data_IF_282072890904
#
_entry.id   IF_282072890904
#
_cell.length_a   1.000
_cell.length_b   1.000
_cell.length_c   1.000
_cell.angle_alpha   90.00
_cell.angle_beta   90.00
_cell.angle_gamma   90.00
#
_symmetry.space_group_name_H-M   'P 1'
#
loop_
_entity.id
_entity.type
_entity.pdbx_description
1 polymer ?
#
# COMPACT_ATOMS: atom_id res chain seq x y z
N UNK A 1 -8.82 -10.20 6.13
CA UNK A 1 -8.24 -9.85 5.41
C UNK A 1 -6.57 -9.36 5.78
N UNK A 2 -5.60 -9.25 4.96
CA UNK A 2 -4.43 -9.56 4.97
C UNK A 2 -4.41 -7.74 5.09
N UNK A 3 -2.66 -7.92 5.89
CA UNK A 3 -2.75 -6.78 6.68
C UNK A 3 -2.43 -5.36 5.57
N UNK A 4 -1.49 -6.22 4.40
CA UNK A 4 -1.32 -5.49 3.32
C UNK A 4 -2.36 -4.24 2.58
N UNK A 5 -3.75 -4.94 2.47
CA UNK A 5 -5.11 -4.81 1.95
C UNK A 5 -5.56 -3.50 2.75
N UNK A 6 -4.96 -3.46 3.79
CA UNK A 6 -5.36 -1.65 4.64
C UNK A 6 -5.06 -1.21 3.81
N UNK A 7 -3.79 -0.65 3.16
CA UNK A 7 -3.09 -0.04 2.52
C UNK A 7 -3.45 0.46 1.14
N UNK A 8 -4.05 -0.67 0.47
CA UNK A 8 -3.87 -1.24 -1.14
C UNK A 8 -5.87 -1.05 -1.27
N UNK A 9 -6.34 -0.66 0.19
CA UNK A 9 -7.97 -0.47 -0.20
C UNK A 9 -8.22 0.89 -0.28
N UNK A 10 -6.87 2.03 0.12
CA UNK A 10 -7.31 3.07 0.05
C UNK A 10 -8.11 4.20 0.76
N UNK A 11 -8.55 4.84 0.84
CA UNK A 11 -9.73 5.57 1.82
C UNK A 11 -11.35 5.23 1.31
N UNK A 12 -11.39 5.43 0.20
CA UNK A 12 -12.54 4.35 0.18
C UNK A 12 -12.88 2.91 -0.34
N UNK A 13 -11.66 2.26 0.05
CA UNK A 13 -11.71 0.75 -0.05
C UNK A 13 -11.61 0.24 -1.40
N UNK A 14 -11.52 1.28 -1.87
CA UNK A 14 -11.63 0.54 -4.07
C UNK A 14 -10.36 1.32 -4.63
N UNK A 15 -9.41 1.52 -4.03
CA UNK A 15 -8.16 1.74 -4.77
C UNK A 15 -7.25 0.53 -5.18
N UNK A 16 -7.15 0.76 -7.17
CA UNK A 16 -6.74 -0.19 -7.38
C UNK A 16 -5.14 -0.22 -7.90
N UNK A 17 -4.43 -0.98 -7.78
CA UNK A 17 -3.00 -1.74 -8.47
C UNK A 17 -2.59 -0.66 -8.67
N UNK A 18 -3.42 -0.57 -10.23
CA UNK A 18 -3.10 0.28 -11.70
C UNK A 18 -2.57 1.63 -11.21
N UNK A 19 -4.12 2.34 -10.55
CA UNK A 19 -3.86 3.55 -10.05
C UNK A 19 -2.45 3.90 -9.12
N UNK A 20 -2.31 3.22 -8.19
CA UNK A 20 -1.02 2.90 -7.48
C UNK A 20 0.67 3.03 -8.02
N UNK A 21 0.51 2.28 -8.78
CA UNK A 21 1.27 1.95 -9.87
C UNK A 21 1.65 3.38 -10.94
N UNK A 22 0.76 3.76 -11.13
CA UNK A 22 0.70 5.23 -11.73
C UNK A 22 1.05 6.19 -11.06
N UNK A 23 0.74 6.87 -10.02
CA UNK A 23 0.82 7.76 -8.95
C UNK A 23 2.16 7.51 -8.41
N UNK A 24 3.16 6.06 -8.28
CA UNK A 24 4.38 5.86 -7.31
C UNK A 24 5.79 5.71 -8.52
N UNK A 25 4.65 5.36 -9.51
CA UNK A 25 5.81 4.36 -10.55
C UNK A 25 6.20 3.27 -10.95
N UNK A 26 5.99 2.60 -9.26
CA UNK A 26 6.10 1.24 -9.45
C UNK A 26 5.44 0.10 -10.25
N UNK A 27 6.11 -0.40 -10.47
CA UNK A 27 5.26 -1.54 -11.31
C UNK A 27 4.14 -2.57 -10.60
N UNK A 28 3.37 -2.69 -11.89
CA UNK A 28 2.26 -3.73 -10.80
C UNK A 28 2.38 -4.99 -10.21
N UNK A 29 3.51 -5.34 -10.53
CA UNK A 29 4.42 -6.81 -10.02
C UNK A 29 5.07 -6.64 -9.54
N UNK A 30 5.04 -5.93 -9.02
CA UNK A 30 5.87 -5.15 -7.61
C UNK A 30 4.96 -5.04 -6.61
N UNK A 31 4.31 -4.32 -6.70
CA UNK A 31 2.65 -4.19 -6.24
C UNK A 31 2.07 -5.08 -5.48
N UNK A 32 1.69 -5.92 -6.29
CA UNK A 32 1.41 -7.50 -5.87
C UNK A 32 2.28 -8.00 -5.23
N UNK A 33 3.37 -8.42 -5.20
CA UNK A 33 4.35 -9.35 -4.49
C UNK A 33 4.41 -8.88 -3.01
N UNK A 34 3.94 -6.61 -3.25
CA UNK A 34 3.96 -6.69 -1.38
C UNK A 34 3.15 -6.66 -1.23
N UNK A 35 1.62 -6.33 -1.41
CA UNK A 35 0.25 -7.13 -0.94
C UNK A 35 0.12 -8.12 -0.81
N UNK A 36 1.21 -9.16 -1.37
CA UNK A 36 1.07 -11.08 -0.44
C UNK A 36 2.00 -10.97 0.66
N UNK A 37 3.43 -10.43 0.63
CA UNK A 37 4.19 -10.12 1.27
C UNK A 37 4.66 -8.23 1.63
N UNK A 38 3.76 -8.01 2.70
CA UNK A 38 4.32 -6.86 3.35
C UNK A 38 5.16 -6.90 3.77
N UNK A 39 6.13 -7.89 4.59
CA UNK A 39 7.60 -7.25 5.01
C UNK A 39 8.27 -7.16 4.43
N UNK A 40 8.37 -7.51 3.21
CA UNK A 40 9.37 -7.18 2.06
C UNK A 40 9.65 -5.22 1.87
N UNK A 41 8.32 -5.35 2.26
CA UNK A 41 8.80 -3.94 1.41
C UNK A 41 9.45 -3.01 2.48
N UNK A 42 10.09 -1.98 1.82
CA UNK A 42 11.61 -1.04 2.80
C UNK A 42 10.18 0.48 3.16
N UNK A 43 11.17 0.44 4.10
CA UNK A 43 10.93 1.73 4.65
C UNK A 43 10.19 3.33 4.13
N UNK A 44 11.38 2.98 3.45
CA UNK A 44 10.70 4.42 2.21
C UNK A 44 9.87 4.09 0.96
N UNK A 45 9.73 2.65 0.83
CA UNK A 45 8.35 2.46 -0.21
C UNK A 45 7.43 2.51 0.70
N UNK A 46 7.25 2.11 1.65
CA UNK A 46 6.22 2.29 2.37
C UNK A 46 5.87 3.78 2.79
N UNK A 47 6.68 4.76 2.79
CA UNK A 47 6.67 5.98 3.18
C UNK A 47 5.38 5.98 1.51
N UNK A 48 6.09 6.15 0.62
CA UNK A 48 5.84 6.49 -0.50
C UNK A 48 3.96 5.63 -0.54
N UNK A 49 3.99 4.70 -0.81
CA UNK A 49 2.98 4.10 -0.23
C UNK A 49 1.62 4.60 0.53
N UNK A 50 1.72 4.91 1.84
CA UNK A 50 1.23 5.54 2.22
C UNK A 50 0.64 7.00 1.86
N UNK A 51 1.75 7.53 0.73
CA UNK A 51 1.35 8.79 0.88
C UNK A 51 0.37 8.58 -0.59
N UNK A 52 0.83 7.73 -1.48
CA UNK A 52 0.12 7.02 -2.77
C UNK A 52 -1.73 7.04 -2.55
N UNK A 53 -1.83 6.03 -1.30
CA UNK A 53 -2.68 5.76 -0.84
C UNK A 53 -3.79 7.03 -0.09
N UNK A 54 -3.22 7.84 0.61
CA UNK A 54 -3.14 9.05 0.98
C UNK A 54 -3.98 8.09 2.59
N UNK A 55 -3.09 7.53 3.34
CA UNK A 55 -3.27 6.36 4.82
C UNK A 55 -3.53 7.38 5.68
N UNK A 56 -4.67 6.80 6.82
CA UNK A 56 -4.87 7.85 7.86
C UNK A 56 -3.91 7.27 8.82
N UNK A 57 -3.42 7.72 9.93
CA UNK A 57 -2.67 7.53 10.80
C UNK A 57 -3.26 6.35 11.02
N UNK A 58 -4.27 6.29 11.65
CA UNK A 58 -5.17 4.82 11.99
C UNK A 58 -4.84 4.01 11.26
N UNK A 59 -4.50 4.10 10.03
CA UNK A 59 -4.83 3.12 8.63
C UNK A 59 -2.99 2.31 8.49
N UNK A 60 -2.44 3.69 9.25
CA UNK A 60 -0.76 3.01 9.44
C UNK A 60 -0.62 1.90 10.20
N UNK A 61 -1.01 2.35 11.52
CA UNK A 61 -1.07 1.95 13.02
C UNK A 61 -1.49 0.28 13.03
N UNK A 62 -2.56 0.55 12.21
CA UNK A 62 -3.43 -1.30 11.89
C UNK A 62 -2.20 -2.18 11.16
N UNK A 63 -1.61 -1.26 10.04
CA UNK A 63 -0.60 -2.11 9.53
C UNK A 63 0.38 -2.56 10.20
N UNK A 64 1.27 -2.05 10.97
CA UNK A 64 2.12 -2.06 12.00
C UNK A 64 1.78 -3.26 13.39
N UNK A 65 0.40 -3.60 13.57
CA UNK A 65 -0.10 -4.42 13.70
C UNK A 65 0.34 -5.96 13.50
#
# INVERSE_FOLDING_TARGET
>A
MGRADIIFAGPTGKLNIQQIAKVTGIPPTTLYRWRKDPDSIKAGELRLLFKATKATPERILEFFK
#
